data_IF_839575379748
#
_entry.id   IF_839575379748
#
_cell.length_a   1.000
_cell.length_b   1.000
_cell.length_c   1.000
_cell.angle_alpha   90.00
_cell.angle_beta   90.00
_cell.angle_gamma   90.00
#
_symmetry.space_group_name_H-M   'P 1'
#
loop_
_entity.id
_entity.type
_entity.pdbx_description
1 polymer ?
#
# COMPACT_ATOMS: atom_id res chain seq x y z
N UNK A 1 24.12 -9.80 25.52
CA UNK A 1 23.25 -8.76 24.95
C UNK A 1 22.27 -8.03 26.23
N UNK A 2 22.82 -6.85 26.03
CA UNK A 2 21.58 -6.09 26.67
C UNK A 2 20.39 -5.45 25.96
N UNK A 3 19.40 -5.16 27.70
CA UNK A 3 18.11 -5.73 26.93
C UNK A 3 17.37 -4.37 26.19
N UNK A 4 18.30 -3.63 25.97
CA UNK A 4 17.99 -2.35 24.77
C UNK A 4 18.30 -3.01 23.38
N UNK A 5 19.75 -3.78 23.25
CA UNK A 5 20.47 -4.50 22.14
C UNK A 5 18.95 -5.30 21.44
N UNK A 6 18.82 -6.19 22.47
CA UNK A 6 17.62 -6.73 22.00
C UNK A 6 16.64 -6.07 21.63
N UNK A 7 16.05 -5.32 22.24
CA UNK A 7 14.67 -4.76 21.69
C UNK A 7 14.73 -3.71 20.56
N UNK A 8 16.20 -3.32 19.96
CA UNK A 8 16.45 -3.06 19.00
C UNK A 8 16.52 -3.73 18.01
N UNK A 9 17.10 -4.69 17.87
CA UNK A 9 17.69 -5.98 17.14
C UNK A 9 15.80 -6.85 16.82
N UNK A 10 15.20 -6.56 17.60
CA UNK A 10 13.49 -6.88 16.91
C UNK A 10 12.78 -6.11 16.44
N UNK A 11 12.81 -4.64 16.51
CA UNK A 11 12.32 -3.99 15.85
C UNK A 11 12.95 -4.05 14.71
N UNK A 12 14.03 -3.96 13.90
CA UNK A 12 14.57 -3.72 12.96
C UNK A 12 13.99 -5.40 11.87
N UNK A 13 14.26 -6.16 12.82
CA UNK A 13 13.84 -7.44 11.86
C UNK A 13 12.38 -7.44 12.15
N UNK A 14 11.36 -7.05 12.79
CA UNK A 14 9.61 -6.83 12.27
C UNK A 14 10.04 -5.58 11.12
N UNK A 15 10.47 -4.74 11.19
CA UNK A 15 10.86 -3.40 10.22
C UNK A 15 11.10 -4.04 8.70
N UNK A 16 12.01 -5.31 8.79
CA UNK A 16 12.28 -5.69 7.21
C UNK A 16 11.57 -6.95 6.74
N UNK A 17 11.17 -7.96 8.14
CA UNK A 17 10.17 -8.43 7.62
C UNK A 17 8.49 -7.77 6.79
N UNK A 18 8.24 -7.14 8.03
CA UNK A 18 6.64 -5.91 7.71
C UNK A 18 7.17 -5.42 5.79
N UNK A 19 8.27 -4.62 5.68
CA UNK A 19 8.89 -4.13 4.69
C UNK A 19 9.06 -5.24 3.28
N UNK A 20 9.27 -6.40 3.83
CA UNK A 20 9.46 -7.48 2.55
C UNK A 20 7.93 -7.66 2.46
N UNK A 21 6.81 -8.24 3.34
CA UNK A 21 5.49 -8.46 3.09
C UNK A 21 4.59 -8.20 2.86
N UNK A 22 4.74 -6.69 3.19
CA UNK A 22 3.52 -5.16 2.76
C UNK A 22 2.54 -6.20 1.95
N UNK A 23 3.00 -5.96 0.69
CA UNK A 23 2.38 -6.09 -0.04
C UNK A 23 1.38 -7.51 -0.17
N UNK A 24 2.24 -8.44 0.52
CA UNK A 24 1.42 -10.08 0.73
C UNK A 24 0.25 -10.08 1.59
N UNK A 25 0.13 -8.85 2.73
CA UNK A 25 -0.14 -8.52 3.96
C UNK A 25 -1.40 -7.75 3.39
N UNK A 26 -1.05 -6.85 2.15
CA UNK A 26 -2.56 -6.05 1.58
C UNK A 26 -3.04 -7.25 0.73
N UNK A 27 -2.87 -7.95 0.16
CA UNK A 27 -3.45 -8.82 -1.02
C UNK A 27 -4.48 -10.08 -0.21
N UNK A 28 -4.12 -10.35 1.49
CA UNK A 28 -4.38 -10.85 2.33
C UNK A 28 -5.38 -10.25 2.84
N UNK A 29 -5.11 -9.08 2.93
CA UNK A 29 -6.43 -8.85 3.61
C UNK A 29 -7.58 -7.49 2.49
N UNK A 30 -7.40 -7.98 1.72
CA UNK A 30 -8.11 -7.33 0.52
C UNK A 30 -9.05 -7.90 0.04
N UNK A 31 -10.58 -7.88 0.67
CA UNK A 31 -11.64 -8.65 0.63
C UNK A 31 -11.92 -8.99 -0.72
N UNK A 32 -12.49 -10.14 -0.71
CA UNK A 32 -12.72 -10.79 -1.87
C UNK A 32 -14.27 -9.73 -2.26
N UNK A 33 -14.47 -9.10 -3.54
CA UNK A 33 -15.50 -8.79 -4.42
C UNK A 33 -15.98 -9.84 -5.24
N UNK A 34 -17.47 -10.19 -5.47
CA UNK A 34 -18.11 -10.82 -6.82
C UNK A 34 -18.30 -9.53 -7.79
N UNK A 35 -18.43 -10.45 -8.86
CA UNK A 35 -18.67 -9.48 -10.15
C UNK A 35 -19.88 -8.72 -10.02
N UNK A 36 -20.81 -8.85 -9.55
CA UNK A 36 -22.29 -8.67 -8.84
C UNK A 36 -21.74 -7.42 -8.35
N UNK A 37 -21.08 -7.22 -6.80
CA UNK A 37 -20.82 -6.70 -5.64
C UNK A 37 -19.81 -5.28 -7.12
N UNK A 38 -18.80 -5.99 -7.65
CA UNK A 38 -18.29 -5.23 -9.00
C UNK A 38 -18.78 -4.00 -9.72
N UNK A 39 -20.41 -4.49 -10.13
CA UNK A 39 -21.04 -3.87 -10.92
C UNK A 39 -21.76 -2.83 -10.26
N UNK A 40 -22.28 -3.45 -9.11
CA UNK A 40 -23.26 -2.16 -8.50
C UNK A 40 -21.87 -0.77 -7.91
N UNK A 41 -20.82 -1.40 -7.20
CA UNK A 41 -19.66 -0.27 -7.40
C UNK A 41 -19.15 0.98 -8.78
N UNK A 42 -18.92 -0.06 -9.34
CA UNK A 42 -18.99 1.23 -10.69
C UNK A 42 -20.03 1.80 -11.40
N UNK A 43 -21.16 1.10 -10.87
CA UNK A 43 -22.54 1.77 -11.44
C UNK A 43 -22.97 3.19 -10.48
N UNK A 44 -22.58 2.87 -9.19
CA UNK A 44 -22.26 3.75 -8.55
C UNK A 44 -21.45 5.20 -8.40
N UNK A 45 -20.14 4.63 -8.07
CA UNK A 45 -19.06 5.31 -7.88
C UNK A 45 -18.16 5.77 -9.50
N UNK A 46 -18.84 4.88 -10.74
CA UNK A 46 -17.88 4.93 -12.08
C UNK A 46 -16.96 4.04 -12.30
N UNK A 47 -16.26 3.81 -13.60
CA UNK A 47 -15.12 2.69 -13.29
C UNK A 47 -14.48 3.99 -13.44
N UNK A 48 -13.01 3.71 -12.82
CA UNK A 48 -11.62 4.40 -12.99
C UNK A 48 -11.06 4.82 -14.65
N UNK A 49 -11.43 5.75 -15.13
CA UNK A 49 -11.45 6.48 -16.44
C UNK A 49 -9.81 5.92 -16.57
N UNK A 50 -9.38 5.53 -17.97
CA UNK A 50 -8.09 5.52 -18.40
C UNK A 50 -7.65 7.18 -18.05
N UNK A 51 -6.66 7.62 -16.91
CA UNK A 51 -6.45 9.03 -17.00
C UNK A 51 -5.78 9.14 -18.17
N UNK A 52 -6.22 10.43 -18.74
CA UNK A 52 -5.61 11.10 -19.81
C UNK A 52 -3.83 10.66 -19.23
N UNK A 53 -3.08 10.54 -20.56
CA UNK A 53 -1.39 10.00 -20.31
C UNK A 53 -0.66 10.67 -19.73
N UNK A 54 -0.97 12.18 -18.80
CA UNK A 54 0.25 13.46 -18.56
C UNK A 54 -0.52 13.15 -17.12
N UNK A 55 -1.06 12.58 -16.37
CA UNK A 55 -0.98 11.88 -14.70
C UNK A 55 -0.79 10.68 -14.32
N UNK A 56 0.32 10.09 -14.96
CA UNK A 56 0.72 9.02 -14.32
C UNK A 56 1.85 9.24 -13.17
N UNK A 57 0.90 9.16 -12.14
CA UNK A 57 1.49 9.23 -10.56
C UNK A 57 2.37 8.18 -10.31
N UNK A 58 3.10 7.80 -9.94
CA UNK A 58 3.90 6.74 -9.37
C UNK A 58 3.50 6.34 -7.74
N UNK A 59 2.65 5.54 -7.96
CA UNK A 59 1.37 5.07 -6.63
C UNK A 59 3.07 4.26 -5.73
N UNK A 60 4.18 4.08 -6.05
CA UNK A 60 4.86 3.04 -6.04
C UNK A 60 5.68 4.17 -4.76
N UNK A 61 5.79 5.50 -4.70
CA UNK A 61 6.25 6.21 -3.89
C UNK A 61 5.60 5.76 -2.02
N UNK A 62 4.42 5.46 -2.13
CA UNK A 62 3.77 5.24 -1.22
C UNK A 62 4.29 3.95 -0.58
N UNK A 63 4.92 2.64 -1.54
CA UNK A 63 5.70 1.97 -1.01
C UNK A 63 7.24 2.54 0.32
N UNK A 64 7.73 3.55 -0.42
CA UNK A 64 8.51 3.98 -0.03
C UNK A 64 8.20 5.07 1.17
N UNK A 65 7.38 5.57 0.91
CA UNK A 65 7.10 6.67 1.85
C UNK A 65 6.17 6.50 2.95
N UNK A 66 5.39 5.81 2.84
CA UNK A 66 3.66 5.85 3.40
C UNK A 66 2.46 6.39 3.08
N UNK A 67 2.19 7.11 4.21
CA UNK A 67 1.29 8.36 4.47
C UNK A 67 2.27 9.69 3.93
N UNK A 68 3.24 10.05 3.79
CA UNK A 68 3.96 11.02 3.58
C UNK A 68 3.75 11.64 2.01
N UNK A 69 3.26 10.79 1.23
CA UNK A 69 3.37 11.81 -0.54
C UNK A 69 2.84 12.98 -0.39
N UNK A 70 2.64 13.26 -0.10
CA UNK A 70 2.58 15.15 -0.27
C UNK A 70 3.45 15.75 -0.49
N UNK A 71 5.34 15.79 -0.13
CA UNK A 71 6.15 15.61 -0.50
C UNK A 71 7.24 15.87 -1.62
N UNK A 72 6.38 14.93 -2.73
CA UNK A 72 7.26 15.29 -4.28
C UNK A 72 6.00 15.08 -5.32
N UNK A 73 5.52 16.67 -5.44
CA UNK A 73 4.81 16.60 -6.64
C UNK A 73 5.54 18.04 -6.87
N UNK A 74 6.97 17.85 -7.73
CA UNK A 74 7.32 18.97 -9.00
C UNK A 74 8.23 17.84 -9.69
#
# INVERSE_FOLDING_TARGET
MEIQELKALIKETMREVIQEERLRLCQILMPYISDEEQSELEAEFGSPSEGTDNEVVDMTDWVKYGNQISQKSN
#
